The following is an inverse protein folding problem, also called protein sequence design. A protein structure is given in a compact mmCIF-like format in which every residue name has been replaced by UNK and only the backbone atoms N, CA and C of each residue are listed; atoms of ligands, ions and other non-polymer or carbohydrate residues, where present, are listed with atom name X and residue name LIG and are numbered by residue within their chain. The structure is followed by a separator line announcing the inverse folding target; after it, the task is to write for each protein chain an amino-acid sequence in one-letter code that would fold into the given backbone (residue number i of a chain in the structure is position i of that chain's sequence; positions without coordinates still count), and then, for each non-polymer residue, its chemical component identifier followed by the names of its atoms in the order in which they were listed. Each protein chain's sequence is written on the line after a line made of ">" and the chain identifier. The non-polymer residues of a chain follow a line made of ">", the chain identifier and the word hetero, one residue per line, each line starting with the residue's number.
data_IF_534553912827
#
_entry.id   IF_534553912827
#
_cell.length_a   1.000
_cell.length_b   1.000
_cell.length_c   1.000
_cell.angle_alpha   90.00
_cell.angle_beta   90.00
_cell.angle_gamma   90.00
#
_symmetry.space_group_name_H-M   'P 1'
#
loop_
_entity.id
_entity.type
_entity.pdbx_description
1 polymer ?
#
# COMPACT_ATOMS: atom_id res chain seq x y z
N UNK A 1 60.78 44.59 -25.50
CA UNK A 1 59.39 45.80 -25.39
C UNK A 1 58.56 44.74 -25.26
N UNK A 2 58.77 44.88 -23.72
CA UNK A 2 58.87 45.66 -22.82
C UNK A 2 57.54 46.74 -22.37
N UNK A 3 57.04 46.35 -21.85
CA UNK A 3 56.29 47.82 -20.55
C UNK A 3 55.53 46.91 -19.62
N UNK A 4 56.35 47.16 -18.58
CA UNK A 4 56.15 47.51 -17.04
C UNK A 4 55.92 48.61 -16.92
N UNK A 5 54.76 48.71 -15.47
CA UNK A 5 54.81 49.83 -14.98
C UNK A 5 54.00 49.38 -13.48
N UNK A 6 54.68 49.57 -12.37
CA UNK A 6 54.65 49.10 -11.17
C UNK A 6 53.64 50.71 -10.37
N UNK A 7 52.60 50.30 -9.26
CA UNK A 7 52.67 51.04 -8.32
C UNK A 7 52.06 50.35 -7.31
N UNK A 8 52.27 49.74 -6.19
CA UNK A 8 52.59 49.63 -4.67
C UNK A 8 51.12 49.90 -3.90
N UNK A 9 51.05 49.35 -2.46
CA UNK A 9 50.71 49.55 -1.55
C UNK A 9 48.96 49.06 -1.34
N UNK A 10 48.45 48.92 -0.25
CA UNK A 10 48.76 47.93 0.69
C UNK A 10 47.63 47.20 1.84
N UNK A 11 47.58 46.53 2.83
CA UNK A 11 47.03 46.47 4.08
C UNK A 11 45.23 45.64 3.70
N UNK A 12 45.29 44.74 4.17
CA UNK A 12 43.96 44.07 4.89
C UNK A 12 43.47 42.82 5.03
N UNK A 13 43.46 42.08 5.61
CA UNK A 13 42.50 40.39 6.38
C UNK A 13 41.09 40.83 6.05
N UNK A 14 40.89 40.08 5.03
CA UNK A 14 39.38 39.60 5.14
C UNK A 14 39.12 37.93 5.34
N UNK A 15 38.98 37.78 6.21
CA UNK A 15 38.14 36.30 6.31
C UNK A 15 36.68 36.28 5.39
N UNK A 16 36.54 35.50 5.03
CA UNK A 16 35.04 35.18 4.39
C UNK A 16 34.75 33.44 4.22
N UNK A 17 34.36 32.90 5.66
CA UNK A 17 33.53 32.12 5.53
C UNK A 17 33.10 31.01 4.48
N UNK A 18 34.02 30.12 4.66
CA UNK A 18 33.33 28.56 3.84
C UNK A 18 33.10 27.49 5.28
N UNK A 19 31.89 27.56 5.32
CA UNK A 19 31.29 26.48 6.46
C UNK A 19 30.70 25.36 5.50
N UNK A 20 31.54 23.76 6.20
CA UNK A 20 31.47 22.88 5.63
C UNK A 20 29.70 22.54 5.85
N UNK A 21 28.92 22.72 4.60
CA UNK A 21 27.50 22.28 4.72
C UNK A 21 27.73 20.81 4.49
N UNK A 22 28.37 19.48 5.11
CA UNK A 22 28.27 18.38 4.81
C UNK A 22 27.75 17.78 5.91
N UNK A 23 27.23 18.47 7.15
CA UNK A 23 26.27 17.52 8.55
C UNK A 23 24.81 17.42 8.27
N UNK A 24 24.52 18.29 7.13
CA UNK A 24 22.73 17.56 7.43
C UNK A 24 22.57 16.47 6.06
N UNK A 25 22.86 16.32 5.15
CA UNK A 25 23.23 15.46 4.37
C UNK A 25 23.29 13.85 5.19
N UNK A 26 23.90 13.54 6.07
CA UNK A 26 24.66 12.68 6.75
C UNK A 26 23.66 12.30 7.70
N UNK A 27 23.69 13.20 8.42
CA UNK A 27 22.31 13.27 9.55
C UNK A 27 20.92 12.15 8.82
N UNK A 28 20.36 12.47 7.95
CA UNK A 28 19.50 12.21 6.94
C UNK A 28 19.18 10.58 6.52
N UNK A 29 20.72 10.36 6.26
CA UNK A 29 21.54 8.65 5.69
C UNK A 29 21.40 8.15 7.64
N UNK A 30 21.68 8.56 8.26
CA UNK A 30 22.01 8.14 9.39
C UNK A 30 20.09 7.81 10.18
N UNK A 31 19.84 8.49 9.85
CA UNK A 31 18.15 8.11 10.24
C UNK A 31 17.42 7.17 9.59
N UNK A 32 18.07 7.21 8.28
CA UNK A 32 17.42 5.97 7.38
C UNK A 32 17.72 4.59 7.77
N UNK A 33 19.28 4.74 7.94
CA UNK A 33 19.73 3.27 8.34
C UNK A 33 19.07 3.21 9.71
N UNK A 34 18.82 4.02 11.15
CA UNK A 34 18.33 3.54 12.62
C UNK A 34 16.52 2.70 12.26
N UNK A 35 15.95 3.05 11.13
CA UNK A 35 14.78 2.28 11.16
C UNK A 35 15.00 0.97 10.53
N UNK A 36 16.09 0.42 10.00
CA UNK A 36 16.33 -1.22 9.80
C UNK A 36 16.88 -2.24 10.77
N UNK A 37 16.93 -1.33 12.20
CA UNK A 37 18.03 -1.94 12.86
C UNK A 37 16.86 -2.43 14.30
N UNK A 38 15.79 -2.38 13.65
CA UNK A 38 14.88 -2.87 14.97
C UNK A 38 14.14 -4.16 15.13
N UNK A 39 14.63 -4.51 14.29
CA UNK A 39 14.59 -6.58 14.43
C UNK A 39 15.79 -7.50 13.86
N UNK A 40 16.80 -7.53 14.54
CA UNK A 40 17.77 -8.59 14.38
C UNK A 40 17.59 -10.07 14.93
N UNK A 41 16.17 -10.08 15.20
CA UNK A 41 16.04 -11.28 15.25
C UNK A 41 14.79 -11.75 14.87
N UNK A 42 13.71 -11.11 14.18
CA UNK A 42 12.69 -11.65 13.61
C UNK A 42 13.06 -11.95 11.95
N UNK A 43 12.41 -13.22 11.59
CA UNK A 43 12.44 -13.85 10.04
C UNK A 43 11.47 -12.89 9.34
N UNK A 44 11.53 -11.53 8.98
CA UNK A 44 10.81 -10.69 8.13
C UNK A 44 11.09 -11.73 6.52
N UNK A 45 9.53 -11.74 6.33
CA UNK A 45 9.46 -12.07 5.31
C UNK A 45 8.00 -11.13 4.44
N UNK A 46 8.70 -10.42 2.84
CA UNK A 46 7.95 -9.44 3.16
C UNK A 46 6.76 -9.96 1.86
N UNK A 47 5.23 -9.29 1.77
CA UNK A 47 4.45 -9.55 1.39
C UNK A 47 4.33 -9.24 0.22
N UNK A 48 3.54 -9.65 -1.04
CA UNK A 48 2.99 -8.90 -2.32
C UNK A 48 1.90 -9.56 -2.16
N UNK A 49 0.87 -8.62 -3.49
CA UNK A 49 -0.38 -9.16 -3.92
C UNK A 49 -0.75 -9.42 -4.81
N UNK A 50 -0.63 -10.85 -5.53
CA UNK A 50 -1.45 -11.24 -6.91
C UNK A 50 -2.67 -11.14 -6.94
N UNK A 51 -2.98 -10.40 -8.28
CA UNK A 51 -4.43 -10.29 -8.67
C UNK A 51 -4.37 -11.25 -10.12
N UNK A 52 -5.49 -11.93 -10.38
CA UNK A 52 -5.37 -13.10 -11.30
C UNK A 52 -6.71 -12.46 -12.11
N UNK A 53 -6.29 -12.04 -13.67
CA UNK A 53 -7.08 -10.95 -13.63
C UNK A 53 -8.36 -11.77 -14.76
N UNK A 54 -9.45 -11.07 -14.85
CA UNK A 54 -10.50 -11.88 -16.02
C UNK A 54 -10.07 -13.05 -16.76
N UNK A 55 -9.21 -12.10 -17.79
CA UNK A 55 -8.95 -13.34 -19.35
C UNK A 55 -7.76 -14.26 -18.76
N UNK A 56 -7.54 -14.25 -17.04
CA UNK A 56 -6.69 -15.75 -16.64
C UNK A 56 -7.27 -16.46 -15.78
N UNK A 57 -8.36 -16.07 -15.25
CA UNK A 57 -8.72 -16.56 -14.15
C UNK A 57 -9.07 -18.66 -14.56
N UNK A 58 -9.28 -18.52 -15.78
CA UNK A 58 -9.51 -20.26 -16.04
C UNK A 58 -8.24 -20.47 -16.12
N UNK A 59 -7.20 -20.54 -15.92
CA UNK A 59 -5.86 -20.54 -15.54
C UNK A 59 -4.77 -20.00 -14.73
N UNK A 60 -5.98 -19.50 -13.26
CA UNK A 60 -5.34 -19.59 -11.67
C UNK A 60 -4.51 -20.64 -11.32
N UNK A 61 -5.53 -21.97 -11.50
CA UNK A 61 -4.31 -23.22 -11.28
C UNK A 61 -3.06 -23.22 -11.68
N UNK A 62 -2.91 -22.94 -12.88
CA UNK A 62 -1.50 -23.34 -13.86
C UNK A 62 -0.69 -21.96 -13.21
N UNK A 63 -1.30 -20.94 -12.99
CA UNK A 63 -0.32 -19.51 -12.45
C UNK A 63 -0.29 -19.83 -10.96
N UNK A 64 -1.09 -20.47 -10.25
CA UNK A 64 -0.45 -20.78 -8.97
C UNK A 64 0.74 -21.74 -8.62
N UNK A 65 0.57 -22.78 -9.63
CA UNK A 65 1.63 -23.38 -9.40
C UNK A 65 3.07 -23.39 -10.03
N UNK A 66 2.75 -21.96 -10.89
CA UNK A 66 3.98 -21.28 -11.38
C UNK A 66 4.45 -20.33 -10.03
N UNK A 67 3.77 -19.68 -9.95
CA UNK A 67 4.01 -18.93 -8.12
C UNK A 67 4.45 -20.12 -7.19
N UNK A 68 4.00 -21.25 -6.52
CA UNK A 68 4.58 -21.75 -5.95
C UNK A 68 6.07 -22.69 -6.33
N UNK A 69 6.18 -22.94 -7.18
CA UNK A 69 7.62 -23.80 -7.96
C UNK A 69 8.63 -22.19 -8.19
N UNK A 70 8.22 -21.20 -8.01
CA UNK A 70 8.93 -20.46 -7.45
C UNK A 70 9.65 -19.77 -6.46
N UNK A 71 9.16 -20.42 -5.12
CA UNK A 71 8.93 -20.61 -4.55
C UNK A 71 8.57 -19.38 -3.36
N UNK A 72 7.47 -18.96 -3.78
CA UNK A 72 6.20 -17.50 -3.16
C UNK A 72 5.42 -19.09 -2.47
N UNK A 73 5.32 -18.66 -1.15
CA UNK A 73 4.09 -19.28 -0.09
C UNK A 73 2.56 -18.52 -0.17
N UNK A 74 1.77 -18.73 -0.60
CA UNK A 74 0.40 -18.15 -0.33
C UNK A 74 -0.07 -18.39 0.78
N UNK A 75 -0.43 -17.10 1.47
CA UNK A 75 -0.80 -16.57 2.80
C UNK A 75 -2.15 -17.11 2.66
N UNK A 76 -3.10 -16.49 1.63
CA UNK A 76 -4.52 -15.81 1.66
C UNK A 76 -4.71 -16.02 -0.02
N UNK A 77 -6.41 -16.62 -0.55
CA UNK A 77 -6.73 -16.18 -1.64
C UNK A 77 -8.02 -16.10 -1.43
N UNK A 78 -8.46 -15.60 -2.58
CA UNK A 78 -10.07 -15.40 -2.76
C UNK A 78 -10.55 -15.33 -3.87
N UNK A 79 -11.41 -15.30 -4.31
CA UNK A 79 -11.88 -15.33 -5.93
C UNK A 79 -13.17 -14.12 -5.84
N UNK A 80 -13.00 -13.19 -6.77
CA UNK A 80 -13.98 -11.77 -6.46
C UNK A 80 -14.68 -11.20 -7.43
N UNK A 81 -15.83 -10.80 -7.74
CA UNK A 81 -16.24 -9.51 -8.37
C UNK A 81 -16.27 -8.65 -7.95
N UNK A 82 -15.59 -7.60 -8.77
CA UNK A 82 -15.88 -6.12 -8.34
C UNK A 82 -16.82 -5.56 -9.33
N UNK A 83 -17.63 -4.69 -7.89
CA UNK A 83 -18.21 -3.16 -8.90
C UNK A 83 -17.59 -2.69 -9.98
N UNK A 84 -17.95 -1.77 -10.20
CA UNK A 84 -17.28 -0.68 -11.39
C UNK A 84 -16.64 0.32 -10.09
N UNK A 85 -17.40 0.84 -8.64
CA UNK A 85 -16.74 1.48 -7.64
C UNK A 85 -15.94 0.97 -6.99
N UNK A 86 -16.15 -0.44 -6.68
CA UNK A 86 -14.91 -1.21 -5.79
C UNK A 86 -13.60 -1.13 -6.64
N UNK A 87 -13.66 -1.16 -8.20
CA UNK A 87 -12.77 -1.14 -9.43
C UNK A 87 -11.93 0.58 -9.55
N UNK A 88 -12.73 0.86 -9.47
CA UNK A 88 -12.44 2.54 -9.26
C UNK A 88 -11.86 2.96 -8.48
N UNK A 89 -12.14 2.70 -6.62
CA UNK A 89 -11.28 2.62 -5.97
C UNK A 89 -9.96 2.10 -5.93
N UNK A 90 -9.74 0.59 -6.09
CA UNK A 90 -8.66 0.34 -6.46
C UNK A 90 -7.56 0.75 -7.48
N UNK A 91 -7.82 1.23 -8.42
CA UNK A 91 -7.08 2.16 -9.65
C UNK A 91 -7.11 3.32 -9.21
N UNK A 92 -7.59 3.81 -8.17
CA UNK A 92 -7.63 5.82 -8.00
C UNK A 92 -6.55 6.34 -8.41
N UNK A 93 -5.27 5.63 -8.34
CA UNK A 93 -3.98 6.34 -8.78
C UNK A 93 -4.01 6.51 -9.98
N UNK A 94 -4.87 5.80 -10.85
CA UNK A 94 -5.42 6.23 -12.77
C UNK A 94 -6.03 6.65 -12.83
N UNK A 95 -7.09 7.58 -11.73
CA UNK A 95 -7.83 8.47 -11.92
C UNK A 95 -7.57 9.25 -13.08
N UNK A 96 -8.95 10.04 -14.28
CA UNK A 96 -7.83 10.55 -14.93
C UNK A 96 -7.53 10.18 -16.15
N UNK A 97 -6.52 9.16 -16.20
CA UNK A 97 -5.57 8.61 -17.56
C UNK A 97 -6.98 8.34 -18.56
N UNK A 98 -6.56 8.08 -19.65
CA UNK A 98 -7.26 8.41 -20.86
C UNK A 98 -7.61 6.49 -20.77
N UNK A 99 -7.11 5.52 -20.54
CA UNK A 99 -7.31 4.16 -20.42
C UNK A 99 -8.23 3.38 -19.31
N UNK A 100 -8.70 4.53 -18.23
CA UNK A 100 -9.03 4.13 -17.19
C UNK A 100 -9.88 3.42 -16.48
N UNK A 101 -11.16 4.43 -17.80
CA UNK A 101 -13.38 3.82 -18.23
C UNK A 101 -12.61 1.87 -18.43
N UNK A 102 -11.55 2.18 -19.51
CA UNK A 102 -11.58 0.35 -20.29
C UNK A 102 -10.76 -0.44 -19.14
N UNK A 103 -9.59 -0.24 -18.51
CA UNK A 103 -9.48 -0.63 -17.15
C UNK A 103 -10.86 -1.01 -16.39
N UNK A 104 -11.57 -0.07 -15.89
CA UNK A 104 -12.61 -0.38 -15.12
C UNK A 104 -13.49 -1.43 -15.84
N UNK A 105 -13.91 -1.12 -16.63
CA UNK A 105 -14.95 -2.12 -17.85
C UNK A 105 -14.34 -3.70 -17.51
N UNK A 106 -13.02 -3.21 -18.13
CA UNK A 106 -11.83 -4.97 -18.46
C UNK A 106 -12.39 -5.46 -16.89
N UNK A 107 -11.71 -4.65 -15.65
CA UNK A 107 -11.67 -5.27 -14.65
C UNK A 107 -12.98 -5.79 -13.63
N UNK A 108 -14.36 -5.11 -14.46
CA UNK A 108 -15.61 -5.66 -13.57
C UNK A 108 -16.38 -6.79 -15.22
N UNK A 109 -15.92 -6.66 -16.01
CA UNK A 109 -16.34 -8.06 -17.11
C UNK A 109 -16.56 -9.23 -16.16
N UNK A 110 -15.57 -10.24 -15.23
CA UNK A 110 -15.83 -10.64 -14.69
C UNK A 110 -15.43 -11.62 -13.13
N UNK A 111 -15.06 -12.76 -13.06
CA UNK A 111 -14.03 -12.55 -11.61
C UNK A 111 -12.49 -12.92 -11.35
N UNK A 112 -12.56 -12.66 -10.69
CA UNK A 112 -10.55 -11.80 -10.71
C UNK A 112 -9.98 -12.98 -9.45
N UNK A 113 -8.88 -13.70 -9.19
CA UNK A 113 -8.55 -13.99 -7.83
C UNK A 113 -7.62 -13.29 -7.17
N UNK A 114 -7.40 -12.83 -6.10
CA UNK A 114 -6.40 -12.34 -5.44
C UNK A 114 -5.96 -12.92 -4.12
N UNK A 115 -4.76 -12.88 -4.37
CA UNK A 115 -3.56 -13.80 -3.66
C UNK A 115 -2.67 -13.54 -2.86
N UNK A 116 -2.48 -13.57 -1.55
CA UNK A 116 -1.73 -12.75 -0.73
C UNK A 116 -0.66 -13.65 -1.02
N UNK A 117 0.94 -13.53 -1.54
CA UNK A 117 1.83 -14.09 -1.22
C UNK A 117 3.11 -13.38 -0.07
N UNK A 118 3.34 -14.39 -0.05
CA UNK A 118 4.76 -14.30 1.01
C UNK A 118 6.21 -14.88 0.47
N UNK A 119 7.32 -13.87 0.08
CA UNK A 119 8.56 -14.45 -0.26
C UNK A 119 10.12 -13.70 0.37
N UNK A 120 11.34 -13.78 0.78
CA UNK A 120 11.39 -12.68 1.01
C UNK A 120 11.74 -12.22 -0.60
N UNK A 121 12.18 -10.52 -0.48
CA UNK A 121 11.84 -9.56 -1.97
C UNK A 121 10.31 -10.01 -2.18
N UNK A 122 9.68 -10.55 -1.52
CA UNK A 122 8.10 -10.77 -2.43
C UNK A 122 7.88 -9.83 -3.78
N UNK A 123 7.85 -8.65 -3.29
CA UNK A 123 7.85 -7.68 -4.20
C UNK A 123 8.14 -7.43 -5.43
N UNK A 124 9.73 -7.47 -4.89
CA UNK A 124 10.56 -7.73 -5.98
C UNK A 124 10.30 -8.47 -7.09
N UNK A 125 10.48 -10.21 -6.43
CA UNK A 125 10.57 -11.24 -7.35
C UNK A 125 9.01 -11.63 -7.73
N UNK A 126 7.59 -10.59 -7.20
CA UNK A 126 7.12 -11.13 -7.95
C UNK A 126 6.58 -10.22 -9.51
N UNK A 127 7.46 -9.03 -9.52
CA UNK A 127 7.50 -8.06 -10.60
C UNK A 127 8.32 -8.53 -11.66
N UNK A 128 9.21 -9.45 -11.32
CA UNK A 128 10.28 -10.44 -12.09
C UNK A 128 9.71 -11.69 -12.62
N UNK A 129 8.85 -12.64 -11.80
CA UNK A 129 8.02 -13.93 -12.06
C UNK A 129 7.00 -12.98 -13.05
N UNK A 130 6.41 -11.81 -13.19
CA UNK A 130 5.09 -11.43 -14.35
C UNK A 130 5.35 -10.67 -15.12
N UNK A 131 7.13 -10.21 -15.24
CA UNK A 131 7.40 -9.54 -16.26
C UNK A 131 6.89 -8.37 -16.94
N UNK A 132 6.81 -7.50 -18.11
CA UNK A 132 6.62 -6.16 -18.46
C UNK A 132 5.59 -6.04 -18.55
N UNK A 133 4.96 -4.69 -18.28
CA UNK A 133 3.12 -4.69 -17.78
C UNK A 133 2.74 -5.09 -19.91
N UNK A 134 3.23 -4.99 -20.57
CA UNK A 134 2.90 -5.15 -22.09
C UNK A 134 3.36 -6.30 -22.35
N UNK A 135 2.26 -7.47 -22.71
CA UNK A 135 2.49 -8.72 -22.93
C UNK A 135 3.24 -9.58 -24.37
N UNK A 136 3.36 -8.14 -24.91
CA UNK A 136 3.91 -8.19 -26.45
C UNK A 136 5.30 -8.35 -26.16
N UNK A 137 5.80 -7.20 -25.36
CA UNK A 137 7.49 -6.67 -24.75
C UNK A 137 7.60 -8.16 -23.90
N UNK A 138 6.70 -8.63 -22.86
CA UNK A 138 7.39 -9.42 -22.64
C UNK A 138 7.07 -11.03 -23.27
N UNK A 139 6.52 -11.43 -24.15
CA UNK A 139 7.06 -12.33 -25.01
C UNK A 139 7.81 -12.54 -25.80
N UNK A 140 8.87 -10.99 -25.84
CA UNK A 140 10.26 -10.78 -26.67
C UNK A 140 10.93 -10.71 -25.70
N UNK A 141 10.79 -10.48 -24.83
CA UNK A 141 12.04 -10.38 -23.97
C UNK A 141 11.95 -10.90 -22.43
N UNK A 142 10.98 -11.49 -21.66
CA UNK A 142 10.99 -12.54 -20.67
C UNK A 142 10.15 -13.93 -21.27
N UNK A 143 10.32 -14.39 -22.37
CA UNK A 143 9.46 -15.05 -22.68
C UNK A 143 8.90 -16.52 -21.79
N UNK A 144 9.29 -16.46 -20.64
CA UNK A 144 9.05 -17.87 -19.68
C UNK A 144 7.87 -16.39 -18.27
N UNK A 145 8.34 -15.41 -18.41
CA UNK A 145 6.87 -14.73 -17.45
C UNK A 145 5.69 -14.89 -17.67
N UNK A 146 4.61 -14.33 -16.81
CA UNK A 146 3.68 -14.84 -16.49
C UNK A 146 3.00 -14.07 -17.28
N UNK A 147 3.25 -13.25 -17.79
CA UNK A 147 2.42 -11.46 -19.03
C UNK A 147 2.81 -12.09 -20.31
N UNK A 148 4.54 -13.21 -20.73
CA UNK A 148 3.99 -13.82 -21.93
C UNK A 148 2.98 -14.60 -22.13
N UNK A 149 3.15 -16.14 -21.17
CA UNK A 149 2.62 -16.89 -20.79
C UNK A 149 1.08 -17.08 -21.29
N UNK A 150 0.42 -16.34 -20.24
CA UNK A 150 -0.74 -15.96 -20.52
C UNK A 150 -1.46 -14.65 -20.68
N UNK A 151 -1.08 -13.75 -21.07
CA UNK A 151 -1.19 -12.53 -21.78
C UNK A 151 -1.47 -12.33 -23.10
N UNK A 152 -2.21 -11.28 -23.12
CA UNK A 152 -2.71 -11.26 -24.65
C UNK A 152 -2.04 -9.59 -25.50
N UNK A 153 -2.05 -8.54 -24.39
CA UNK A 153 -1.94 -7.52 -24.74
C UNK A 153 -1.65 -6.41 -23.19
N UNK A 154 -1.59 -5.21 -23.28
CA UNK A 154 -1.02 -4.46 -22.12
C UNK A 154 -1.97 -4.69 -21.30
N UNK A 155 -4.18 -4.48 -21.88
CA UNK A 155 -4.99 -4.51 -20.62
C UNK A 155 -5.20 -5.82 -20.28
N UNK A 156 -5.14 -6.87 -20.86
CA UNK A 156 -5.34 -8.14 -21.23
C UNK A 156 -3.87 -9.01 -20.86
N UNK A 157 -3.24 -8.53 -19.87
CA UNK A 157 -2.30 -9.17 -19.36
C UNK A 157 -1.79 -9.98 -18.33
N UNK A 158 -3.00 -10.89 -18.29
CA UNK A 158 -2.78 -12.01 -17.31
C UNK A 158 -3.19 -11.47 -15.46
N UNK A 159 -1.97 -10.57 -15.44
CA UNK A 159 -1.73 -10.03 -13.58
C UNK A 159 -1.38 -8.83 -13.35
N UNK A 160 -1.91 -8.49 -12.45
CA UNK A 160 -1.38 -7.30 -11.65
C UNK A 160 -0.23 -7.50 -10.63
N UNK A 161 0.79 -6.36 -10.53
CA UNK A 161 1.83 -6.22 -9.86
C UNK A 161 2.27 -5.30 -9.64
N UNK A 162 2.37 -4.71 -8.02
CA UNK A 162 2.55 -3.43 -8.02
C UNK A 162 3.83 -3.30 -7.10
N UNK A 163 4.78 -2.03 -7.29
CA UNK A 163 5.98 -1.21 -7.60
C UNK A 163 6.15 -1.07 -6.25
N UNK A 164 5.46 -0.82 -4.98
CA UNK A 164 6.06 -0.17 -3.57
C UNK A 164 4.71 -1.00 -2.06
N UNK A 165 5.80 -1.24 -1.20
CA UNK A 165 5.37 -1.42 -0.20
C UNK A 165 3.97 -1.12 0.05
N UNK A 166 3.97 0.62 0.15
CA UNK A 166 2.70 0.80 0.39
C UNK A 166 1.61 0.76 -0.47
N UNK A 167 1.30 0.70 -2.20
CA UNK A 167 0.56 -0.08 -2.50
C UNK A 167 0.16 -1.35 -2.11
N UNK A 168 1.18 -2.24 -1.71
CA UNK A 168 1.11 -3.45 -1.51
C UNK A 168 0.11 -3.30 -0.13
N UNK A 169 0.59 -2.87 0.70
CA UNK A 169 -0.34 -2.64 2.12
C UNK A 169 -1.60 -2.26 2.14
N UNK A 170 -1.94 -1.37 1.23
CA UNK A 170 -3.49 -0.58 1.01
C UNK A 170 -3.87 -1.81 -0.01
N UNK A 171 -3.83 -2.34 -1.28
CA UNK A 171 -4.64 -3.34 -2.12
C UNK A 171 -4.53 -4.75 -0.91
N UNK A 172 -3.38 -5.29 -0.45
CA UNK A 172 -3.89 -6.72 0.35
C UNK A 172 -5.37 -5.95 1.59
N UNK A 173 -4.92 -4.97 2.63
CA UNK A 173 -6.00 -4.56 3.13
C UNK A 173 -7.50 -4.36 2.25
N UNK A 174 -7.39 -3.87 0.65
CA UNK A 174 -8.63 -4.23 0.42
C UNK A 174 -9.28 -4.96 0.07
N UNK A 175 -8.39 -6.13 -0.13
CA UNK A 175 -8.97 -7.63 -0.28
C UNK A 175 -9.00 -8.40 0.62
N UNK A 176 -8.16 -8.57 1.74
CA UNK A 176 -8.03 -9.04 3.09
C UNK A 176 -8.15 -7.95 4.34
N UNK A 177 -8.80 -7.26 4.69
CA UNK A 177 -8.99 -6.44 5.83
C UNK A 177 -8.74 -6.98 7.07
N UNK A 178 -8.48 -8.35 7.43
CA UNK A 178 -8.36 -8.67 8.63
C UNK A 178 -7.16 -9.75 8.25
N UNK A 179 -6.30 -9.36 7.24
CA UNK A 179 -4.93 -9.67 7.13
C UNK A 179 -3.69 -8.53 7.51
N UNK A 180 -2.89 -9.91 8.46
CA UNK A 180 -1.68 -9.13 9.54
C UNK A 180 -0.62 -8.48 8.18
N UNK A 181 -0.16 -7.28 7.75
CA UNK A 181 0.51 -6.70 6.72
C UNK A 181 1.64 -6.65 7.82
N UNK A 182 3.21 -7.28 7.96
CA UNK A 182 3.90 -6.59 8.93
C UNK A 182 5.02 -5.70 8.17
N UNK A 183 5.93 -4.94 8.37
CA UNK A 183 6.23 -4.96 9.51
C UNK A 183 4.88 -4.17 10.43
N UNK A 184 4.87 -4.33 11.77
CA UNK A 184 3.00 -4.31 12.99
C UNK A 184 3.75 -2.48 12.79
N UNK A 185 3.26 -1.40 12.93
CA UNK A 185 3.68 -0.25 13.30
C UNK A 185 4.34 -0.22 15.09
N UNK A 186 5.32 -0.01 15.04
CA UNK A 186 5.99 0.60 16.45
C UNK A 186 6.70 1.88 16.31
N UNK A 187 6.56 2.21 18.14
CA UNK A 187 7.26 3.30 18.05
C UNK A 187 6.38 4.63 17.87
N UNK A 188 7.13 6.01 16.75
CA UNK A 188 6.37 6.88 16.82
C UNK A 188 4.82 6.41 15.65
N UNK A 189 5.50 5.87 13.95
CA UNK A 189 4.47 5.65 13.48
C UNK A 189 3.28 5.00 14.15
N UNK A 190 3.30 4.22 14.94
CA UNK A 190 2.24 3.54 15.79
C UNK A 190 1.65 4.96 16.88
N UNK A 191 1.85 5.30 17.42
CA UNK A 191 1.83 6.73 18.30
C UNK A 191 0.44 7.77 17.15
N UNK A 192 1.42 7.86 15.89
CA UNK A 192 0.95 8.88 15.08
C UNK A 192 -0.25 8.24 14.57
N UNK A 193 -0.64 6.94 14.12
CA UNK A 193 -1.61 6.28 13.60
C UNK A 193 -2.48 6.56 14.90
N UNK A 194 -2.33 6.27 16.51
CA UNK A 194 -3.14 6.00 17.50
C UNK A 194 -4.13 7.27 17.70
N UNK A 195 -3.35 8.31 17.56
CA UNK A 195 -3.57 9.83 17.77
C UNK A 195 -4.57 10.12 16.35
N UNK A 196 -4.05 10.14 15.08
CA UNK A 196 -4.83 10.54 13.94
C UNK A 196 -6.11 9.42 13.94
N UNK A 197 -6.53 8.41 14.03
CA UNK A 197 -7.40 7.23 14.01
C UNK A 197 -8.45 6.91 14.91
N UNK A 198 -7.54 7.10 16.27
CA UNK A 198 -8.25 6.19 17.36
C UNK A 198 -8.76 6.87 18.47
N UNK A 199 -7.60 7.29 19.26
CA UNK A 199 -7.66 8.91 20.25
C UNK A 199 -8.65 9.54 20.17
N UNK A 200 -8.70 9.94 19.13
CA UNK A 200 -10.22 11.20 19.02
C UNK A 200 -11.50 10.46 19.21
N UNK A 201 -11.70 9.03 18.94
CA UNK A 201 -13.35 8.12 19.63
C UNK A 201 -12.92 8.12 21.12
N UNK A 202 -11.82 7.25 20.82
CA UNK A 202 -11.51 6.71 22.64
C UNK A 202 -11.72 7.24 23.45
N UNK A 203 -10.94 8.86 23.35
CA UNK A 203 -10.78 9.94 25.06
C UNK A 203 -12.08 10.24 25.24
N UNK A 204 -13.16 10.17 23.95
CA UNK A 204 -14.05 10.80 24.24
C UNK A 204 -15.20 9.63 24.77
N UNK A 205 -15.04 8.13 24.41
CA UNK A 205 -16.19 6.91 25.36
C UNK A 205 -15.34 6.90 26.48
N UNK A 206 -14.02 7.16 26.83
CA UNK A 206 -13.05 6.86 28.21
C UNK A 206 -13.55 8.47 28.94
N UNK A 207 -13.79 9.68 28.35
CA UNK A 207 -14.07 10.21 29.20
C UNK A 207 -15.64 10.24 30.10
N UNK A 208 -16.37 9.89 29.05
CA UNK A 208 -18.00 9.50 29.21
C UNK A 208 -18.14 8.25 30.12
N UNK A 209 -17.44 7.35 30.38
CA UNK A 209 -17.55 6.14 30.78
C UNK A 209 -16.90 6.74 32.53
N UNK A 210 -16.03 7.50 32.29
CA UNK A 210 -15.54 7.63 34.14
C UNK A 210 -16.74 8.58 34.86
N UNK A 211 -17.38 9.69 34.08
CA UNK A 211 -18.62 10.33 34.57
C UNK A 211 -20.22 9.30 34.69
N UNK A 212 -20.48 8.44 33.74
CA UNK A 212 -21.17 7.55 34.02
C UNK A 212 -21.03 6.35 35.85
N UNK A 213 -19.89 5.55 35.29
CA UNK A 213 -19.60 4.86 36.24
C UNK A 213 -20.76 3.31 35.86
N UNK A 214 -20.65 3.31 35.30
CA UNK A 214 -21.94 2.08 34.79
C UNK A 214 -21.19 0.75 35.55
N UNK A 215 -22.28 -0.20 35.57
CA UNK A 215 -22.21 -1.47 36.15
C UNK A 215 -21.23 -2.38 35.69
N UNK A 216 -21.55 -2.55 33.88
CA UNK A 216 -20.46 -3.18 33.04
C UNK A 216 -19.65 -1.98 32.44
N UNK A 217 -18.68 -1.66 33.09
CA UNK A 217 -17.72 -0.17 32.02
C UNK A 217 -17.29 -0.96 30.48
N UNK A 218 -17.28 -2.09 30.59
CA UNK A 218 -16.81 -2.43 29.26
C UNK A 218 -17.53 -2.51 28.15
N UNK A 219 -18.67 -3.42 28.81
CA UNK A 219 -20.02 -3.30 27.48
C UNK A 219 -20.42 -2.20 27.23
N UNK A 220 -20.27 -1.48 28.27
CA UNK A 220 -20.99 -0.10 28.21
C UNK A 220 -20.29 1.15 27.25
N UNK A 221 -18.47 0.61 27.22
CA UNK A 221 -17.63 1.62 26.47
C UNK A 221 -17.74 0.73 25.35
N UNK A 222 -18.07 -0.67 25.20
CA UNK A 222 -18.02 -1.10 23.46
C UNK A 222 -19.14 -0.40 23.16
N UNK A 223 -20.46 -0.52 23.56
CA UNK A 223 -21.41 0.01 22.73
C UNK A 223 -21.41 1.66 22.30
N UNK A 224 -20.34 2.53 23.56
CA UNK A 224 -20.66 3.83 23.19
C UNK A 224 -19.75 3.99 22.19
N UNK A 225 -18.03 3.31 22.29
CA UNK A 225 -17.61 3.34 20.81
C UNK A 225 -18.46 3.15 19.51
N UNK A 226 -19.53 2.15 19.17
CA UNK A 226 -19.70 1.74 18.30
C UNK A 226 -21.04 3.32 18.49
N UNK A 227 -21.54 3.58 19.12
CA UNK A 227 -22.58 5.13 18.94
C UNK A 227 -21.55 6.19 18.10
N UNK A 228 -20.39 6.10 19.01
CA UNK A 228 -19.41 7.68 18.11
C UNK A 228 -18.61 7.50 17.62
N UNK A 229 -18.75 6.23 16.90
CA UNK A 229 -17.77 5.67 15.62
C UNK A 229 -17.82 6.82 14.09
N UNK A 230 -17.25 7.58 13.83
CA UNK A 230 -17.13 8.47 12.99
C UNK A 230 -17.42 7.80 11.30
N UNK A 231 -16.84 6.31 11.74
CA UNK A 231 -16.77 5.35 10.57
C UNK A 231 -18.31 4.56 10.25
N UNK A 232 -18.99 4.99 11.05
CA UNK A 232 -20.33 4.51 10.75
C UNK A 232 -21.76 4.67 10.61
N UNK A 233 -22.27 4.39 9.56
CA UNK A 233 -23.34 5.81 9.41
C UNK A 233 -24.45 5.11 10.04
N UNK A 234 -25.11 6.59 10.44
CA UNK A 234 -26.06 6.32 11.12
C UNK A 234 -27.36 5.78 10.49
N UNK A 235 -27.48 4.82 11.10
CA UNK A 235 -28.80 4.29 10.21
C UNK A 235 -30.13 5.40 10.73
N UNK A 236 -30.88 6.09 10.04
CA UNK A 236 -31.91 6.74 10.93
C UNK A 236 -33.09 5.48 10.39
N UNK A 237 -33.72 5.04 11.10
CA UNK A 237 -35.46 4.14 11.14
C UNK A 237 -35.96 5.06 10.78
N UNK A 238 -36.51 4.63 9.36
CA UNK A 238 -37.20 5.89 8.71
C UNK A 238 -38.98 5.17 9.17
N UNK A 239 -39.33 5.15 10.39
CA UNK A 239 -40.89 4.90 10.93
C UNK A 239 -41.55 5.63 9.57
N UNK A 240 -41.68 4.00 8.67
CA UNK A 240 -43.12 4.12 7.59
C UNK A 240 -44.14 4.49 8.54
N UNK A 241 -45.09 5.37 8.35
CA UNK A 241 -46.26 5.64 8.54
C UNK A 241 -46.93 4.86 7.95
N UNK A 242 -47.70 3.96 9.19
CA UNK A 242 -48.99 2.92 8.68
C UNK A 242 -49.75 3.52 8.31
N UNK A 243 -50.07 3.06 7.13
CA UNK A 243 -51.55 3.44 6.43
C UNK A 243 -52.28 2.98 7.20
N UNK A 244 -53.56 3.98 7.84
CA UNK A 244 -54.50 3.67 8.00
C UNK A 244 -55.57 3.23 7.02
N UNK A 245 -56.05 2.62 6.76
CA UNK A 245 -57.36 1.77 5.72
C UNK A 245 -58.76 3.12 5.84
#
# INVERSE_FOLDING_TARGET
>A
MDLFTSQSFDGGNDQTNQQPQSGLEETLRSNHSSIMDFNKNGIFVERALALIKPDAVNKADDIEAIILNHGFSILQKRRVTLTAEQCSDFYSEHYGKKFFPSLVAFMTSGPIVAIVLSKENAIQQWRELIGPANSIVAKETHPDSIRALFGSNEQKNAVHGNDSAVSVEREIRFFFPNCIVEPIPVGQPAKDYLEQNVNRTIIKALTALCKEKPKDPVIWLADKLMEINPYKPKLSQVEVPLSSD
#
